data_IF_976804926538
#
_entry.id   IF_976804926538
#
_cell.length_a   1.000
_cell.length_b   1.000
_cell.length_c   1.000
_cell.angle_alpha   90.00
_cell.angle_beta   90.00
_cell.angle_gamma   90.00
#
_symmetry.space_group_name_H-M   'P 1'
#
loop_
_entity.id
_entity.type
_entity.pdbx_description
1 polymer ?
#
# COMPACT_ATOMS: atom_id res chain seq x y z
N UNK A 1 29.01 -30.57 -11.63
CA UNK A 1 28.90 -30.22 -10.45
C UNK A 1 28.05 -31.61 -10.13
N UNK A 2 29.01 -32.04 -8.95
CA UNK A 2 29.35 -33.48 -8.86
C UNK A 2 27.62 -34.14 -7.66
N UNK A 3 27.21 -35.15 -8.15
CA UNK A 3 26.09 -35.35 -7.74
C UNK A 3 26.31 -35.70 -6.22
N UNK A 4 26.06 -35.07 -5.11
CA UNK A 4 26.49 -35.47 -3.59
C UNK A 4 25.42 -35.85 -2.99
N UNK A 5 24.98 -37.37 -3.02
CA UNK A 5 23.77 -37.70 -2.70
C UNK A 5 23.38 -38.19 -1.47
N UNK A 6 23.99 -37.27 -0.11
CA UNK A 6 23.73 -36.86 0.98
C UNK A 6 22.92 -35.82 1.73
N UNK A 7 21.83 -35.91 2.01
CA UNK A 7 20.73 -34.99 1.68
C UNK A 7 20.47 -34.27 3.40
N UNK A 8 20.89 -35.19 4.18
CA UNK A 8 21.39 -34.89 5.38
C UNK A 8 22.85 -33.81 5.98
N UNK A 9 23.97 -34.27 5.38
CA UNK A 9 25.21 -33.31 5.08
C UNK A 9 24.51 -31.44 4.50
N UNK A 10 23.54 -31.84 3.38
CA UNK A 10 23.44 -30.75 2.85
C UNK A 10 22.33 -29.73 3.54
N UNK A 11 21.45 -30.56 3.90
CA UNK A 11 20.66 -29.54 5.21
C UNK A 11 21.14 -29.05 6.53
N UNK A 12 22.47 -29.64 6.60
CA UNK A 12 23.34 -29.57 8.10
C UNK A 12 23.99 -28.31 7.28
N UNK A 13 24.58 -27.95 5.98
CA UNK A 13 25.56 -27.40 5.74
C UNK A 13 24.87 -25.72 5.23
N UNK A 14 23.78 -26.34 5.01
CA UNK A 14 22.63 -24.82 4.82
C UNK A 14 21.71 -24.28 5.83
N UNK A 15 21.87 -25.14 7.06
CA UNK A 15 21.41 -25.12 8.73
C UNK A 15 22.50 -24.21 8.90
N UNK A 16 23.85 -24.44 8.54
CA UNK A 16 24.82 -23.91 9.33
C UNK A 16 24.87 -22.58 8.57
N UNK A 17 24.89 -22.09 7.20
CA UNK A 17 24.95 -21.02 6.39
C UNK A 17 23.50 -20.07 7.07
N UNK A 18 22.68 -20.78 7.65
CA UNK A 18 21.45 -19.62 8.06
C UNK A 18 21.52 -19.50 9.99
N UNK A 19 22.67 -20.16 9.96
CA UNK A 19 23.08 -19.82 11.58
C UNK A 19 21.87 -18.86 12.54
N UNK A 20 22.62 -17.70 11.91
CA UNK A 20 22.31 -16.45 12.72
C UNK A 20 21.13 -15.89 12.34
N UNK A 21 20.50 -16.55 11.10
CA UNK A 21 18.80 -15.87 10.73
C UNK A 21 17.90 -17.11 11.90
N UNK A 22 17.24 -16.28 12.30
CA UNK A 22 15.55 -16.63 12.92
C UNK A 22 15.17 -17.84 12.74
N UNK A 23 15.05 -17.88 11.12
CA UNK A 23 14.52 -19.02 10.42
C UNK A 23 15.12 -19.72 9.69
N UNK A 24 16.90 -19.85 10.35
CA UNK A 24 17.64 -20.75 9.42
C UNK A 24 17.33 -22.13 8.69
N UNK A 25 16.90 -22.99 10.29
CA UNK A 25 16.45 -24.21 10.17
C UNK A 25 15.46 -24.62 9.49
N UNK A 26 14.55 -23.41 9.11
CA UNK A 26 13.31 -23.83 8.00
C UNK A 26 13.35 -23.28 7.08
N UNK A 27 14.43 -22.44 6.43
CA UNK A 27 14.99 -21.88 5.53
C UNK A 27 15.61 -23.25 4.48
N UNK A 28 16.77 -23.65 5.63
CA UNK A 28 17.65 -24.90 4.62
C UNK A 28 16.61 -25.75 4.55
N UNK A 29 15.50 -26.46 4.94
CA UNK A 29 14.41 -27.16 4.72
C UNK A 29 13.97 -26.98 3.36
N UNK A 30 13.29 -25.97 3.42
CA UNK A 30 12.33 -25.14 1.81
C UNK A 30 13.56 -25.23 0.68
N UNK A 31 14.64 -24.98 1.01
CA UNK A 31 15.27 -24.72 -0.32
C UNK A 31 15.34 -25.67 -0.47
N UNK A 32 16.20 -26.69 0.29
CA UNK A 32 16.86 -28.35 -0.11
C UNK A 32 15.85 -29.01 -0.38
N UNK A 33 14.75 -28.90 0.25
CA UNK A 33 13.08 -29.12 -0.83
C UNK A 33 12.52 -28.87 -2.59
N UNK A 34 13.16 -27.44 -2.43
CA UNK A 34 12.88 -26.89 -3.56
C UNK A 34 13.61 -27.63 -4.65
N UNK A 35 14.97 -27.30 -4.38
CA UNK A 35 16.31 -28.11 -5.05
C UNK A 35 15.89 -29.61 -5.57
N UNK A 36 15.44 -30.29 -4.77
CA UNK A 36 14.93 -31.90 -4.99
C UNK A 36 13.21 -32.04 -6.55
N UNK A 37 12.64 -30.85 -5.88
CA UNK A 37 11.64 -30.89 -6.63
C UNK A 37 12.06 -30.49 -8.02
N UNK A 38 13.24 -29.43 -8.69
CA UNK A 38 13.49 -28.76 -9.54
C UNK A 38 14.33 -29.58 -10.38
N UNK A 39 15.37 -30.45 -9.85
CA UNK A 39 16.00 -31.58 -10.33
C UNK A 39 14.83 -32.35 -10.81
N UNK A 40 14.12 -33.39 -10.59
CA UNK A 40 13.11 -33.84 -11.23
C UNK A 40 12.15 -33.03 -12.50
N UNK A 41 12.03 -31.98 -12.57
CA UNK A 41 11.17 -31.27 -13.31
C UNK A 41 12.52 -31.14 -14.87
N UNK A 42 14.06 -30.56 -14.19
CA UNK A 42 15.18 -30.77 -15.19
C UNK A 42 14.88 -31.71 -16.38
N UNK A 43 15.05 -33.14 -14.84
CA UNK A 43 15.78 -34.35 -15.62
C UNK A 43 14.79 -34.51 -16.62
N UNK A 44 13.61 -33.87 -16.72
CA UNK A 44 12.28 -33.97 -17.93
C UNK A 44 12.26 -33.17 -18.91
N UNK A 45 13.49 -32.39 -18.86
CA UNK A 45 13.73 -31.10 -19.99
C UNK A 45 12.32 -29.81 -19.79
N UNK A 46 11.59 -30.22 -18.59
CA UNK A 46 10.44 -29.43 -18.34
C UNK A 46 11.23 -28.33 -17.68
N UNK A 47 10.78 -26.99 -18.32
CA UNK A 47 11.27 -25.27 -17.22
C UNK A 47 10.07 -24.75 -17.04
N UNK A 48 8.74 -25.01 -17.73
CA UNK A 48 7.83 -24.25 -17.38
C UNK A 48 7.46 -23.67 -16.18
N UNK A 49 8.24 -23.54 -14.68
CA UNK A 49 8.26 -23.48 -13.39
C UNK A 49 7.54 -22.34 -13.00
N UNK A 50 6.53 -21.87 -12.27
CA UNK A 50 6.53 -21.02 -11.04
C UNK A 50 6.53 -21.73 -9.95
N UNK A 51 7.04 -20.57 -9.08
CA UNK A 51 7.64 -21.32 -7.61
C UNK A 51 6.71 -20.37 -6.44
N UNK A 52 6.57 -21.31 -5.43
CA UNK A 52 5.93 -20.59 -4.16
C UNK A 52 6.93 -21.14 -3.00
N UNK A 53 7.01 -20.61 -2.14
CA UNK A 53 6.89 -21.18 -0.62
C UNK A 53 6.37 -19.99 0.13
N UNK A 54 5.35 -20.87 0.58
CA UNK A 54 3.84 -20.15 1.36
C UNK A 54 4.43 -20.33 3.23
N UNK A 55 4.24 -19.39 4.27
CA UNK A 55 4.05 -20.22 5.51
C UNK A 55 3.13 -18.89 6.13
N UNK A 56 2.17 -19.05 7.01
CA UNK A 56 1.64 -18.07 8.12
C UNK A 56 2.42 -17.04 8.35
N UNK A 57 3.83 -17.01 9.03
CA UNK A 57 4.62 -16.19 9.57
C UNK A 57 5.30 -15.16 8.25
N UNK A 58 4.83 -14.35 8.31
CA UNK A 58 5.38 -13.15 7.66
C UNK A 58 6.85 -12.89 7.72
N UNK A 59 7.35 -13.07 8.85
CA UNK A 59 8.47 -12.72 8.34
C UNK A 59 9.92 -13.99 7.57
N UNK A 60 9.12 -15.12 7.72
CA UNK A 60 9.68 -16.76 7.36
C UNK A 60 9.10 -16.27 5.99
N UNK A 61 8.08 -15.93 5.23
CA UNK A 61 7.60 -15.61 4.21
C UNK A 61 8.78 -14.71 3.26
N UNK A 62 9.05 -13.20 4.46
CA UNK A 62 9.99 -12.19 3.70
C UNK A 62 11.70 -13.15 3.13
N UNK A 63 12.15 -13.74 4.92
CA UNK A 63 13.15 -14.63 4.24
C UNK A 63 13.52 -15.65 3.21
N UNK A 64 12.09 -16.20 3.09
CA UNK A 64 12.52 -17.88 2.18
C UNK A 64 12.31 -17.18 0.48
N UNK A 65 10.97 -16.19 0.26
CA UNK A 65 11.36 -15.42 -1.14
C UNK A 65 12.48 -14.84 -1.19
N UNK A 66 13.01 -14.03 -0.28
CA UNK A 66 14.80 -13.23 -0.62
C UNK A 66 15.39 -14.54 -1.12
N UNK A 67 15.87 -15.80 -0.54
CA UNK A 67 16.00 -16.30 -0.38
C UNK A 67 16.04 -17.15 -2.10
N UNK A 68 15.06 -17.60 -2.16
CA UNK A 68 14.68 -17.68 -3.21
C UNK A 68 14.85 -17.20 -4.70
N UNK A 69 14.65 -15.89 -4.73
CA UNK A 69 14.81 -15.27 -5.39
C UNK A 69 16.43 -15.19 -6.26
N UNK A 70 17.52 -15.24 -4.62
CA UNK A 70 18.82 -15.06 -5.47
C UNK A 70 19.06 -16.51 -6.11
N UNK A 71 18.59 -17.72 -5.72
CA UNK A 71 18.81 -18.76 -6.07
C UNK A 71 18.34 -19.79 -6.91
N UNK A 72 17.03 -19.45 -7.79
CA UNK A 72 16.76 -19.85 -8.26
C UNK A 72 15.95 -18.88 -9.49
N UNK A 73 16.23 -19.01 -10.93
CA UNK A 73 16.06 -17.84 -11.79
C UNK A 73 14.41 -18.42 -12.45
N UNK A 74 13.65 -18.24 -11.66
CA UNK A 74 11.49 -19.24 -11.80
C UNK A 74 11.51 -18.02 -11.19
N UNK A 75 9.90 -17.64 -12.08
CA UNK A 75 8.93 -16.66 -11.72
C UNK A 75 8.56 -17.11 -10.11
N UNK A 76 8.19 -16.47 -9.47
CA UNK A 76 7.69 -16.40 -7.94
C UNK A 76 6.31 -16.12 -7.68
N UNK A 77 5.57 -16.90 -7.30
CA UNK A 77 4.14 -16.99 -6.90
C UNK A 77 3.95 -16.76 -5.35
N UNK A 78 4.06 -15.30 -5.16
CA UNK A 78 4.15 -14.70 -3.56
C UNK A 78 2.80 -14.70 -2.91
N UNK A 79 2.87 -14.99 -1.61
CA UNK A 79 1.65 -15.49 -0.73
C UNK A 79 1.96 -15.78 0.60
N UNK A 80 1.21 -15.07 1.45
CA UNK A 80 0.92 -15.88 2.90
C UNK A 80 -0.27 -16.83 3.06
N UNK A 81 -0.04 -17.54 3.30
CA UNK A 81 -1.03 -18.63 3.73
C UNK A 81 -1.74 -18.73 4.92
N UNK A 82 -2.87 -19.47 5.15
CA UNK A 82 -3.89 -19.15 6.51
C UNK A 82 -3.59 -17.89 7.44
N UNK A 83 -3.77 -16.48 6.69
CA UNK A 83 -3.59 -15.10 7.45
C UNK A 83 -4.40 -14.89 8.25
N UNK A 84 -5.38 -15.71 8.37
CA UNK A 84 -6.81 -15.48 9.27
C UNK A 84 -8.02 -14.63 8.62
N UNK A 85 -8.75 -14.10 9.40
CA UNK A 85 -10.06 -13.43 8.85
C UNK A 85 -9.38 -11.93 8.31
N UNK A 86 -10.34 -11.30 7.79
CA UNK A 86 -10.15 -10.26 6.75
C UNK A 86 -8.64 -9.13 7.39
N UNK A 87 -9.47 -8.54 8.45
CA UNK A 87 -8.89 -7.61 9.21
C UNK A 87 -7.31 -7.47 9.68
N UNK A 88 -6.70 -8.85 10.30
CA UNK A 88 -5.58 -9.21 10.38
C UNK A 88 -4.71 -10.38 9.44
N UNK A 89 -5.23 -10.84 8.67
CA UNK A 89 -5.26 -11.53 7.10
C UNK A 89 -4.38 -10.23 6.64
N UNK A 90 -5.19 -9.42 6.18
CA UNK A 90 -5.03 -8.16 5.24
C UNK A 90 -3.27 -7.87 5.66
N UNK A 91 -3.11 -7.36 6.76
CA UNK A 91 -1.96 -6.88 7.50
C UNK A 91 -1.18 -8.00 7.48
N UNK A 92 -1.27 -8.95 7.91
CA UNK A 92 -0.07 -10.28 7.82
C UNK A 92 0.61 -10.22 6.67
N UNK A 93 -0.66 -10.31 5.38
CA UNK A 93 -0.37 -10.61 4.06
C UNK A 93 0.81 -8.97 3.09
N UNK A 94 0.10 -7.94 3.73
CA UNK A 94 0.11 -7.12 3.16
C UNK A 94 1.89 -6.19 3.62
N UNK A 95 2.19 -6.94 5.00
CA UNK A 95 3.75 -6.85 5.75
C UNK A 95 4.55 -8.03 5.09
N UNK A 96 3.80 -8.66 4.42
CA UNK A 96 5.08 -9.75 4.09
C UNK A 96 5.33 -9.67 2.43
N UNK A 97 4.13 -9.67 1.30
CA UNK A 97 4.05 -9.33 0.06
C UNK A 97 4.73 -7.73 -0.20
N UNK A 98 3.88 -6.79 0.47
CA UNK A 98 4.46 -5.32 0.34
C UNK A 98 6.23 -5.12 0.47
N UNK A 99 6.46 -5.89 1.23
CA UNK A 99 8.07 -5.58 1.58
C UNK A 99 8.82 -6.06 0.10
N UNK A 100 8.47 -7.60 -0.16
CA UNK A 100 8.74 -8.17 -1.26
C UNK A 100 8.89 -7.80 -2.39
N UNK A 101 7.58 -7.29 -2.85
CA UNK A 101 7.23 -6.36 -3.94
C UNK A 101 7.91 -5.36 -4.20
N UNK A 102 8.16 -4.46 -2.87
CA UNK A 102 8.68 -3.10 -3.02
C UNK A 102 10.51 -3.26 -3.05
N UNK A 103 10.76 -4.57 -3.22
CA UNK A 103 12.34 -4.87 -3.09
C UNK A 103 12.73 -5.37 -4.85
N UNK A 104 11.74 -5.51 -5.35
CA UNK A 104 11.60 -5.82 -6.39
C UNK A 104 11.35 -7.67 -6.81
N UNK A 105 10.63 -8.72 -6.20
CA UNK A 105 10.38 -10.05 -5.62
C UNK A 105 9.35 -10.23 -6.17
N UNK A 106 8.97 -10.93 -6.55
CA UNK A 106 7.89 -11.47 -7.12
C UNK A 106 7.20 -11.06 -8.22
N UNK A 107 6.52 -12.48 -9.00
CA UNK A 107 6.23 -11.89 -10.20
C UNK A 107 4.37 -12.39 -10.46
N UNK A 108 3.96 -12.70 -9.34
CA UNK A 108 2.81 -12.82 -9.19
C UNK A 108 2.18 -12.86 -8.17
N UNK A 109 1.19 -12.56 -7.52
CA UNK A 109 0.62 -12.34 -5.98
C UNK A 109 -0.47 -13.16 -5.35
N UNK A 110 -0.89 -13.58 -4.41
CA UNK A 110 -2.47 -13.92 -4.05
C UNK A 110 -2.21 -13.20 -2.16
N UNK A 111 -3.14 -13.04 -1.80
CA UNK A 111 -3.39 -12.48 -0.47
C UNK A 111 -4.54 -14.08 -0.46
N UNK A 112 -4.54 -14.23 0.75
CA UNK A 112 -5.25 -15.50 1.26
C UNK A 112 -5.80 -15.74 2.93
N UNK A 113 -6.93 -15.11 2.98
CA UNK A 113 -7.04 -14.58 4.33
C UNK A 113 -8.98 -15.46 3.99
N UNK A 114 -9.61 -15.52 5.03
CA UNK A 114 -10.52 -15.88 5.78
C UNK A 114 -11.39 -15.10 5.14
N UNK A 115 -12.25 -14.92 3.94
CA UNK A 115 -13.72 -14.39 3.84
C UNK A 115 -13.82 -14.38 1.94
N UNK A 116 -14.69 -13.69 1.80
CA UNK A 116 -14.85 -13.77 0.29
C UNK A 116 -13.87 -13.00 -0.43
N UNK A 117 -13.53 -13.96 -1.59
CA UNK A 117 -12.50 -13.58 -2.15
C UNK A 117 -12.21 -12.53 -3.19
N UNK A 118 -13.31 -12.31 -3.58
CA UNK A 118 -13.28 -10.50 -4.09
C UNK A 118 -12.40 -9.39 -3.22
N UNK A 119 -12.75 -10.01 -2.03
CA UNK A 119 -11.88 -8.85 -1.03
C UNK A 119 -10.51 -9.51 -0.97
N UNK A 120 -10.08 -10.41 -1.33
CA UNK A 120 -8.73 -11.11 -1.63
C UNK A 120 -7.87 -10.37 -2.83
N UNK A 121 -9.23 -10.15 -4.45
CA UNK A 121 -8.32 -9.56 -5.03
C UNK A 121 -8.29 -8.14 -4.88
N UNK A 122 -9.51 -7.20 -4.46
CA UNK A 122 -9.67 -5.99 -4.32
C UNK A 122 -8.55 -5.32 -3.52
N UNK A 123 -8.00 -6.50 -2.57
CA UNK A 123 -6.89 -5.85 -1.15
C UNK A 123 -5.42 -6.35 -2.46
N UNK A 124 -5.66 -7.35 -2.91
CA UNK A 124 -4.53 -7.46 -3.71
C UNK A 124 -3.96 -6.58 -5.14
N UNK A 125 -5.04 -6.10 -5.72
CA UNK A 125 -4.67 -4.84 -6.57
C UNK A 125 -4.47 -3.65 -6.01
N UNK A 126 -5.02 -3.14 -4.97
CA UNK A 126 -4.84 -1.76 -4.32
C UNK A 126 -3.36 -2.23 -3.89
N UNK A 127 -2.99 -3.31 -3.17
CA UNK A 127 -1.26 -3.16 -2.40
C UNK A 127 -0.53 -3.09 -4.40
N UNK A 128 -0.79 -3.21 -5.33
CA UNK A 128 0.10 -3.31 -6.36
C UNK A 128 -0.54 -1.43 -6.99
N UNK A 129 -1.16 -1.28 -6.61
CA UNK A 129 -1.50 0.42 -6.96
C UNK A 129 -0.50 1.02 -6.21
N UNK A 130 -0.75 0.85 -5.12
CA UNK A 130 -0.09 1.64 -4.12
C UNK A 130 1.51 1.45 -4.57
N UNK A 131 2.05 0.42 -4.97
CA UNK A 131 3.54 0.79 -5.01
C UNK A 131 3.45 0.86 -6.74
N UNK A 132 2.69 0.95 -7.08
CA UNK A 132 2.99 1.77 -8.79
C UNK A 132 3.25 0.43 -9.79
N UNK A 133 3.18 -1.13 -9.55
CA UNK A 133 3.11 -1.99 -10.03
C UNK A 133 2.54 -2.53 -10.99
N UNK A 134 1.13 -1.52 -10.69
CA UNK A 134 0.26 -1.72 -11.68
C UNK A 134 -0.74 -0.45 -11.87
N UNK A 135 -0.82 -0.23 -13.58
CA UNK A 135 -1.70 1.26 -13.22
C UNK A 135 -3.08 1.11 -12.41
N UNK A 136 -3.49 2.17 -11.68
CA UNK A 136 -4.46 2.06 -11.60
C UNK A 136 -5.89 2.05 -12.18
N UNK A 137 -7.13 1.33 -11.93
CA UNK A 137 -8.55 1.57 -12.46
C UNK A 137 -9.44 2.34 -11.35
N UNK A 138 -10.27 3.34 -11.92
CA UNK A 138 -10.87 4.26 -11.34
C UNK A 138 -10.27 5.24 -10.30
N UNK A 139 -11.16 5.46 -9.31
CA UNK A 139 -10.47 7.02 -8.27
C UNK A 139 -9.61 6.07 -7.53
N UNK A 140 -8.26 7.13 -6.90
CA UNK A 140 -8.08 6.61 -5.45
C UNK A 140 -8.57 7.83 -4.58
N UNK A 141 -9.49 7.52 -3.72
CA UNK A 141 -10.09 8.36 -2.76
C UNK A 141 -8.98 8.87 -1.74
N UNK A 142 -8.46 9.62 -1.29
CA UNK A 142 -7.53 10.17 0.16
C UNK A 142 -8.72 11.02 0.92
N UNK A 143 -8.42 10.70 2.21
CA UNK A 143 -9.18 11.27 3.07
C UNK A 143 -8.37 11.43 4.23
N UNK A 144 -8.52 12.32 4.99
CA UNK A 144 -7.92 12.90 6.49
C UNK A 144 -8.53 11.76 6.98
N UNK A 145 -7.41 11.88 8.58
CA UNK A 145 -7.66 10.98 9.60
C UNK A 145 -8.39 12.12 10.46
N UNK A 146 -9.58 11.43 11.42
CA UNK A 146 -10.07 12.48 12.18
C UNK A 146 -9.14 13.27 13.21
N UNK A 147 -9.50 14.63 13.26
CA UNK A 147 -8.66 15.60 14.47
C UNK A 147 -9.72 16.21 15.09
N UNK A 148 -9.39 16.94 16.15
CA UNK A 148 -10.20 17.92 17.15
C UNK A 148 -10.76 18.78 15.93
N UNK A 149 -10.22 19.32 15.15
CA UNK A 149 -10.65 20.56 13.88
C UNK A 149 -12.01 19.95 13.00
N UNK A 150 -12.21 18.70 13.45
CA UNK A 150 -13.32 18.03 12.46
C UNK A 150 -14.66 18.93 12.29
N UNK A 151 -15.31 19.15 11.08
CA UNK A 151 -16.61 20.23 11.44
C UNK A 151 -17.52 19.22 10.84
N UNK A 152 -17.77 17.93 10.45
CA UNK A 152 -18.62 17.40 9.82
C UNK A 152 -18.18 15.90 9.84
N UNK A 153 -19.70 15.03 9.61
CA UNK A 153 -19.04 13.47 9.58
C UNK A 153 -18.83 13.22 8.64
N UNK A 154 -17.43 12.99 8.58
CA UNK A 154 -16.25 12.77 7.47
C UNK A 154 -16.76 11.39 7.26
N UNK A 155 -16.75 10.36 8.17
CA UNK A 155 -17.09 8.91 8.10
C UNK A 155 -18.17 8.58 7.09
N UNK A 156 -18.69 9.02 7.09
CA UNK A 156 -20.52 8.80 6.21
C UNK A 156 -20.07 9.50 4.97
N UNK A 157 -19.45 10.38 4.84
CA UNK A 157 -18.96 11.64 3.76
C UNK A 157 -18.19 10.36 2.52
N UNK A 158 -16.90 10.44 3.59
CA UNK A 158 -15.65 8.83 2.80
C UNK A 158 -16.66 8.14 2.85
N UNK A 159 -17.22 7.50 3.01
CA UNK A 159 -17.83 6.26 2.50
C UNK A 159 -19.37 6.42 1.38
N UNK A 160 -19.80 7.59 1.39
CA UNK A 160 -20.67 7.57 0.46
C UNK A 160 -19.70 8.01 -0.74
N UNK A 161 -18.68 9.05 -0.81
CA UNK A 161 -17.98 9.16 -1.83
C UNK A 161 -17.30 8.32 -2.53
N UNK A 162 -17.04 7.23 -1.62
CA UNK A 162 -15.80 5.90 -1.68
C UNK A 162 -17.00 5.12 -3.10
N UNK A 163 -18.45 4.62 -2.53
CA UNK A 163 -19.33 3.88 -2.68
C UNK A 163 -19.10 4.45 -4.70
N UNK A 164 -19.42 5.43 -4.76
CA UNK A 164 -20.16 6.52 -6.03
C UNK A 164 -18.71 6.63 -6.68
N UNK A 165 -17.54 6.80 -6.59
CA UNK A 165 -16.39 6.88 -6.99
C UNK A 165 -16.24 5.32 -7.64
N UNK A 166 -16.47 4.49 -6.96
CA UNK A 166 -16.29 3.17 -7.80
C UNK A 166 -17.25 2.50 -8.34
N UNK A 167 -18.24 3.07 -8.50
CA UNK A 167 -19.63 2.70 -9.46
C UNK A 167 -19.84 3.52 -10.54
N UNK A 168 -18.93 5.01 -10.66
CA UNK A 168 -19.05 5.72 -12.20
C UNK A 168 -17.84 6.24 -12.36
N UNK A 169 -16.75 6.31 -11.64
CA UNK A 169 -15.32 6.86 -12.34
C UNK A 169 -14.37 5.67 -12.26
N UNK A 170 -13.84 5.38 -14.38
CA UNK A 170 -12.79 4.85 -13.98
C UNK A 170 -11.25 4.92 -14.40
N UNK A 171 -10.96 6.43 -14.99
CA UNK A 171 -10.05 6.84 -14.90
C UNK A 171 -9.32 7.05 -13.64
N UNK A 172 -7.87 7.10 -13.39
CA UNK A 172 -7.31 6.71 -11.95
C UNK A 172 -6.68 8.28 -11.84
N UNK A 173 -8.28 8.99 -11.07
CA UNK A 173 -8.03 10.01 -10.61
C UNK A 173 -8.16 10.13 -9.45
N UNK A 174 -7.13 10.99 -8.54
CA UNK A 174 -7.32 11.21 -7.35
C UNK A 174 -8.19 12.34 -6.50
N UNK A 175 -8.85 11.86 -5.83
CA UNK A 175 -10.08 12.83 -5.33
C UNK A 175 -10.09 12.78 -3.38
N UNK A 176 -9.67 13.87 -3.18
CA UNK A 176 -9.56 14.01 -1.57
C UNK A 176 -10.81 14.32 -0.89
N UNK A 177 -11.10 14.35 0.41
CA UNK A 177 -12.37 14.14 1.31
C UNK A 177 -11.25 14.69 2.52
N UNK A 178 -11.66 16.13 2.90
CA UNK A 178 -11.13 16.70 4.10
C UNK A 178 -12.29 16.99 4.93
N UNK A 179 -12.17 16.95 6.08
CA UNK A 179 -12.94 17.42 7.33
C UNK A 179 -12.94 18.67 7.70
N UNK A 180 -12.22 19.54 7.00
CA UNK A 180 -12.06 21.25 8.02
C UNK A 180 -11.12 21.42 6.35
N UNK A 181 -11.51 23.12 6.61
CA UNK A 181 -11.12 23.89 5.76
C UNK A 181 -9.50 24.38 5.65
N UNK A 182 -8.92 24.02 7.05
CA UNK A 182 -7.73 25.00 7.53
C UNK A 182 -6.28 24.27 6.86
N UNK A 183 -6.35 22.79 7.06
CA UNK A 183 -5.31 21.98 7.16
C UNK A 183 -5.86 21.14 5.76
N UNK A 184 -6.74 21.12 5.35
CA UNK A 184 -7.62 20.35 4.29
C UNK A 184 -6.76 20.91 3.14
N UNK A 185 -6.58 22.26 2.64
CA UNK A 185 -5.85 22.27 1.43
C UNK A 185 -4.11 21.88 1.52
N UNK A 186 -3.55 21.99 2.39
CA UNK A 186 -2.30 21.27 1.93
C UNK A 186 -2.24 19.75 2.03
N UNK A 187 -3.00 19.14 2.65
CA UNK A 187 -3.38 17.65 2.69
C UNK A 187 -3.54 16.72 1.34
N UNK A 188 -4.57 17.94 0.73
CA UNK A 188 -5.04 17.77 -0.77
C UNK A 188 -3.88 17.65 -1.52
N UNK A 189 -2.70 17.93 -1.31
CA UNK A 189 -1.76 17.84 -2.54
C UNK A 189 -1.50 17.20 -3.32
N UNK A 190 -1.74 16.89 -4.64
CA UNK A 190 -1.90 16.36 -5.73
C UNK A 190 -3.25 15.87 -5.53
N UNK A 191 -4.17 15.97 -5.17
CA UNK A 191 -5.34 15.49 -5.64
C UNK A 191 -6.12 16.14 -7.36
N UNK A 192 -6.67 15.52 -7.72
CA UNK A 192 -7.54 15.90 -9.12
C UNK A 192 -8.82 16.72 -8.44
N UNK A 193 -9.29 16.17 -7.91
CA UNK A 193 -10.30 16.46 -7.20
C UNK A 193 -10.31 16.56 -5.43
N UNK A 194 -10.57 17.70 -5.17
CA UNK A 194 -11.09 17.89 -3.74
C UNK A 194 -12.14 18.47 -2.86
N UNK A 195 -12.34 17.95 -2.36
CA UNK A 195 -13.33 18.53 -0.83
C UNK A 195 -12.94 19.21 0.26
N UNK A 196 -13.15 20.38 0.95
CA UNK A 196 -12.58 20.96 2.29
C UNK A 196 -13.92 21.30 2.90
N UNK A 197 -14.62 20.04 3.58
CA UNK A 197 -16.01 19.98 4.71
C UNK A 197 -15.82 20.38 5.59
N UNK A 198 -16.46 21.68 6.24
CA UNK A 198 -16.50 22.27 7.04
C UNK A 198 -17.20 23.42 7.36
N UNK A 199 -17.95 24.14 8.20
CA UNK A 199 -18.67 25.42 8.45
C UNK A 199 -19.93 24.86 8.09
N UNK A 200 -20.68 24.09 7.67
CA UNK A 200 -21.79 23.42 7.31
C UNK A 200 -21.99 23.66 5.46
N UNK A 201 -20.63 23.76 4.95
CA UNK A 201 -20.62 23.95 3.85
C UNK A 201 -19.36 22.89 2.58
N UNK A 202 -19.52 22.95 1.75
CA UNK A 202 -18.19 22.36 1.06
C UNK A 202 -17.31 22.93 0.08
N UNK A 203 -15.98 23.32 -0.14
CA UNK A 203 -15.27 24.15 -0.79
C UNK A 203 -14.54 23.23 -1.64
N UNK A 204 -15.22 23.12 -3.40
CA UNK A 204 -14.43 21.58 -3.97
C UNK A 204 -13.95 22.86 -5.09
N UNK A 205 -12.41 21.71 -5.19
CA UNK A 205 -11.51 22.12 -6.30
C UNK A 205 -11.05 20.87 -7.16
N UNK A 206 -10.83 21.69 -8.64
CA UNK A 206 -10.53 21.15 -9.55
C UNK A 206 -9.02 21.44 -10.28
N UNK A 207 -8.19 20.59 -10.09
CA UNK A 207 -6.72 20.81 -10.45
C UNK A 207 -6.31 22.08 -9.63
N UNK A 208 -6.33 22.25 -8.30
CA UNK A 208 -6.14 23.20 -7.58
C UNK A 208 -7.30 24.95 -7.56
N UNK A 209 -7.76 24.73 -8.69
CA UNK A 209 -8.60 25.71 -8.57
C UNK A 209 -10.02 25.72 -7.97
N UNK A 210 -10.06 26.60 -7.38
CA UNK A 210 -11.61 26.80 -6.50
C UNK A 210 -12.77 26.95 -7.19
N UNK A 211 -13.56 25.40 -7.81
CA UNK A 211 -14.91 26.00 -8.89
C UNK A 211 -15.98 25.88 -7.86
N UNK A 212 -16.34 25.43 -6.66
CA UNK A 212 -17.47 25.34 -6.09
C UNK A 212 -17.93 26.13 -4.64
N UNK A 213 -18.35 26.37 -3.82
CA UNK A 213 -19.25 26.67 -2.47
C UNK A 213 -20.43 26.27 -2.43
N UNK A 214 -20.78 24.60 -1.33
CA UNK A 214 -21.98 24.18 -1.86
C UNK A 214 -22.11 24.14 -0.72
N UNK A 215 -23.39 24.20 -0.28
CA UNK A 215 -24.37 23.72 1.50
C UNK A 215 -23.59 22.07 1.41
N UNK A 216 -24.12 21.74 2.33
CA UNK A 216 -23.23 20.73 2.82
C UNK A 216 -23.61 19.28 2.67
N UNK A 217 -25.38 19.52 2.70
CA UNK A 217 -25.97 18.41 1.74
C UNK A 217 -26.08 18.17 0.31
N UNK A 218 -25.42 19.25 -0.21
CA UNK A 218 -25.00 19.03 -1.75
C UNK A 218 -23.86 18.64 -2.05
N UNK A 219 -22.56 18.34 -1.01
CA UNK A 219 -20.99 18.05 -1.44
C UNK A 219 -21.12 17.19 -2.24
N UNK A 220 -21.96 15.58 -1.53
CA UNK A 220 -21.63 14.63 -2.65
C UNK A 220 -21.70 14.78 -3.97
N UNK A 221 -23.21 15.05 -4.19
CA UNK A 221 -24.20 15.28 -5.44
C UNK A 221 -22.98 16.30 -6.65
N UNK A 222 -22.20 17.46 -6.05
CA UNK A 222 -21.46 18.59 -6.63
C UNK A 222 -20.16 17.51 -6.75
N UNK A 223 -19.54 16.91 -5.77
CA UNK A 223 -18.24 16.14 -6.04
C UNK A 223 -18.26 15.47 -6.86
N UNK A 224 -19.40 14.62 -7.11
CA UNK A 224 -18.95 13.77 -8.04
C UNK A 224 -19.63 14.47 -9.61
N UNK A 225 -20.53 15.67 -10.01
CA UNK A 225 -20.29 15.84 -10.78
C UNK A 225 -18.95 16.47 -11.13
N UNK A 226 -18.51 17.09 -10.36
CA UNK A 226 -16.72 17.19 -10.93
C UNK A 226 -16.05 16.28 -10.96
N UNK A 227 -15.79 15.18 -10.36
CA UNK A 227 -15.41 13.89 -10.96
C UNK A 227 -15.75 13.75 -12.27
N UNK A 228 -16.98 13.31 -12.89
CA UNK A 228 -17.33 12.76 -13.71
C UNK A 228 -17.13 13.94 -15.36
N UNK A 229 -17.02 15.24 -14.84
CA UNK A 229 -17.02 16.32 -15.67
C UNK A 229 -15.55 16.10 -15.87
N UNK A 230 -14.30 16.26 -14.99
CA UNK A 230 -13.20 15.87 -14.89
C UNK A 230 -12.56 14.28 -16.14
N UNK A 231 -12.96 13.33 -15.30
CA UNK A 231 -12.94 12.32 -16.31
C UNK A 231 -13.19 12.24 -17.78
N UNK A 232 -14.19 13.15 -18.13
CA UNK A 232 -14.38 13.08 -19.52
C UNK A 232 -13.57 14.26 -20.69
N UNK A 233 -12.91 15.51 -19.67
CA UNK A 233 -11.78 16.08 -20.13
C UNK A 233 -10.41 15.01 -20.33
N UNK A 234 -10.18 13.95 -19.35
CA UNK A 234 -9.25 13.28 -19.56
C UNK A 234 -9.72 12.14 -20.73
N UNK A 235 -10.38 11.69 -21.03
CA UNK A 235 -10.76 11.15 -21.75
C UNK A 235 -10.91 11.58 -23.43
N UNK A 236 -11.11 12.80 -23.56
CA UNK A 236 -10.83 13.68 -24.66
C UNK A 236 -9.16 14.41 -24.87
N UNK A 237 -8.83 13.71 -24.19
CA UNK A 237 -7.40 14.45 -23.96
C UNK A 237 -6.92 16.15 -23.36
N UNK A 238 -8.43 16.98 -23.13
CA UNK A 238 -8.49 18.28 -22.55
C UNK A 238 -7.87 18.21 -21.27
N UNK A 239 -7.72 17.48 -20.33
CA UNK A 239 -7.11 17.37 -19.18
C UNK A 239 -5.83 16.37 -19.37
N UNK A 240 -4.57 16.56 -18.27
CA UNK A 240 -4.42 15.12 -17.95
C UNK A 240 -3.95 15.21 -16.22
N UNK A 241 -4.41 14.02 -15.88
CA UNK A 241 -4.09 13.79 -14.23
C UNK A 241 -3.05 13.90 -13.75
N UNK A 242 -3.20 14.72 -12.34
CA UNK A 242 -1.56 15.30 -11.59
C UNK A 242 -1.65 16.48 -12.26
N UNK A 243 -1.57 16.85 -13.26
CA UNK A 243 -1.09 18.56 -14.13
C UNK A 243 -1.97 18.81 -13.64
N UNK A 244 -1.57 20.21 -11.91
CA UNK A 244 -2.56 21.10 -11.73
C UNK A 244 -2.54 22.16 -12.27
N UNK A 245 -3.62 23.53 -12.60
CA UNK A 245 -3.14 24.73 -12.56
C UNK A 245 -2.81 25.76 -12.27
N UNK A 246 -3.15 25.61 -10.75
CA UNK A 246 -2.90 26.35 -9.88
C UNK A 246 -2.74 25.51 -8.28
N UNK A 247 -1.23 25.99 -7.38
CA UNK A 247 -1.48 25.06 -6.41
C UNK A 247 -2.20 25.61 -5.30
N UNK A 248 -2.73 24.64 -3.98
CA UNK A 248 -3.57 24.88 -3.44
C UNK A 248 -2.47 25.55 -2.32
N UNK A 249 -2.66 27.05 -2.23
CA UNK A 249 -1.75 27.87 -1.15
C UNK A 249 -2.34 27.38 0.18
N UNK A 250 -1.73 26.50 1.42
CA UNK A 250 -2.16 26.40 2.85
C UNK A 250 -1.86 28.11 3.67
N UNK A 251 -2.89 28.60 4.26
CA UNK A 251 -2.37 29.33 5.04
C UNK A 251 -1.43 29.67 5.97
N UNK A 252 -0.80 31.02 6.10
CA UNK A 252 0.37 31.15 6.47
C UNK A 252 0.51 30.47 7.85
N UNK A 253 1.52 30.00 7.85
CA UNK A 253 1.79 29.26 9.66
C UNK A 253 2.23 30.51 10.59
N UNK A 254 1.35 30.07 11.32
CA UNK A 254 1.37 31.34 12.69
C UNK A 254 2.38 30.60 13.52
N UNK A 255 3.70 32.08 13.17
CA UNK A 255 5.30 32.11 13.69
C UNK A 255 5.98 31.92 13.50
N UNK A 256 7.29 32.53 13.35
CA UNK A 256 8.82 31.92 12.98
C UNK A 256 9.33 30.35 13.10
N UNK A 257 8.97 30.30 11.47
CA UNK A 257 9.87 28.74 10.88
C UNK A 257 10.99 28.26 11.61
N UNK A 258 10.74 27.23 12.59
CA UNK A 258 11.80 26.97 13.73
C UNK A 258 11.32 27.25 14.88
N UNK A 259 10.63 28.15 15.81
CA UNK A 259 10.42 28.29 16.76
C UNK A 259 9.55 27.64 17.95
N UNK A 260 9.07 26.38 17.09
CA UNK A 260 8.86 25.46 18.05
C UNK A 260 9.95 24.64 18.11
N UNK A 261 11.00 24.12 17.29
CA UNK A 261 12.34 23.23 17.60
C UNK A 261 13.36 23.87 18.53
N UNK A 262 13.20 25.03 18.28
CA UNK A 262 14.58 25.87 19.51
C UNK A 262 13.17 25.54 20.88
N UNK A 263 12.00 25.73 21.05
CA UNK A 263 11.36 25.83 22.38
C UNK A 263 11.64 24.34 22.90
N UNK A 264 11.57 23.26 22.19
CA UNK A 264 11.17 22.12 22.30
C UNK A 264 12.93 21.48 22.64
N UNK A 265 13.93 21.93 22.10
CA UNK A 265 15.09 21.29 22.21
C UNK A 265 15.57 22.62 23.39
N UNK A 266 15.14 23.38 24.19
CA UNK A 266 15.57 23.90 25.46
C UNK A 266 14.81 23.42 26.52
N UNK A 267 13.63 22.11 26.42
CA UNK A 267 13.19 22.15 27.11
C UNK A 267 13.20 20.35 27.62
N UNK A 268 13.29 19.47 26.94
CA UNK A 268 13.75 18.06 26.82
C UNK A 268 14.82 17.33 25.39
N UNK A 269 15.50 17.44 25.93
CA UNK A 269 15.96 15.52 25.06
C UNK A 269 16.75 15.34 25.87
N UNK A 270 16.23 14.56 27.18
CA UNK A 270 16.68 13.65 27.65
C UNK A 270 16.83 12.41 27.12
N UNK A 271 18.34 11.94 26.54
CA UNK A 271 18.13 10.61 25.86
C UNK A 271 17.30 9.20 26.47
N UNK A 272 16.49 9.20 26.73
CA UNK A 272 15.76 7.95 26.93
C UNK A 272 15.68 7.19 25.19
N UNK A 273 15.77 5.93 24.70
CA UNK A 273 15.27 5.39 24.20
C UNK A 273 14.07 5.20 24.90
N UNK A 274 12.38 5.80 23.72
CA UNK A 274 11.01 5.79 24.01
C UNK A 274 11.20 4.04 23.77
N UNK A 275 9.84 3.75 25.08
CA UNK A 275 9.63 1.88 25.12
C UNK A 275 9.13 1.27 23.47
N UNK A 276 8.60 2.79 22.39
CA UNK A 276 8.43 1.68 21.03
C UNK A 276 9.25 1.75 20.08
N UNK A 277 11.01 2.10 20.56
CA UNK A 277 11.77 2.03 19.58
C UNK A 277 11.76 0.48 19.69
N UNK A 278 11.40 0.02 18.33
CA UNK A 278 11.41 -1.26 17.53
C UNK A 278 12.73 -1.80 17.98
N UNK A 279 13.82 -2.14 18.61
CA UNK A 279 14.97 -2.94 18.38
C UNK A 279 15.32 -3.60 17.44
N UNK A 280 15.90 -3.46 16.35
CA UNK A 280 16.11 -4.42 15.18
C UNK A 280 17.22 -5.41 15.74
N UNK A 281 16.56 -6.68 15.92
CA UNK A 281 17.22 -7.83 16.03
C UNK A 281 18.50 -8.32 15.13
#
# INVERSE_FOLDING_TARGET
>A
IIERKDKQARAKELGAFFSDNKHGYMLAIMIAKLEEYLDIFYERDFFDITISAKSMDASLVIDAYTEIAKRFPHPLHLGVTHAGPKETGCIRSVVALGTLLANGIGDTVRISYANDPIYEVEDGLELLYTLGLRERKGAELIACPTCGRIQVDLFSLVQDVNNKLAAEIEVPMKVAVMGCVVNGPGEAEGADVAVFAGDRKGIIYVQGEKVATVPEEEILDRLLSECRTFQDRVRSGDAKLGEKKVDIVPPDPEGELGSGWEKMAHERMHGGTTPLTIKGS
#
